data_IF_183064954114
#
_entry.id   IF_183064954114
#
_cell.length_a   1.000
_cell.length_b   1.000
_cell.length_c   1.000
_cell.angle_alpha   90.00
_cell.angle_beta   90.00
_cell.angle_gamma   90.00
#
_symmetry.space_group_name_H-M   'P 1'
#
loop_
_entity.id
_entity.type
_entity.pdbx_description
1 polymer ?
#
# COMPACT_ATOMS: atom_id res chain seq x y z
N UNK A 1 45.53 -8.02 -4.06
CA UNK A 1 45.61 -8.35 -5.66
C UNK A 1 44.28 -8.15 -6.07
N UNK A 2 44.10 -6.70 -6.98
CA UNK A 2 43.17 -5.88 -7.78
C UNK A 2 42.03 -7.53 -7.58
N UNK A 3 40.67 -6.83 -7.15
CA UNK A 3 39.58 -7.12 -7.77
C UNK A 3 39.02 -6.43 -9.45
N UNK A 4 38.96 -7.23 -10.26
CA UNK A 4 38.17 -6.89 -11.06
C UNK A 4 36.58 -6.05 -11.06
N UNK A 5 36.68 -4.89 -11.68
CA UNK A 5 35.36 -4.20 -11.65
C UNK A 5 34.69 -5.10 -13.00
N UNK A 6 33.14 -5.05 -12.26
CA UNK A 6 32.44 -6.12 -13.35
C UNK A 6 31.79 -5.27 -14.26
N UNK A 7 32.08 -5.03 -15.54
CA UNK A 7 31.29 -3.76 -16.19
C UNK A 7 29.68 -3.98 -15.84
N UNK A 8 29.43 -2.47 -16.27
CA UNK A 8 28.06 -2.09 -16.85
C UNK A 8 26.55 -2.54 -16.83
N UNK A 9 26.56 -3.95 -16.71
CA UNK A 9 25.25 -4.41 -17.03
C UNK A 9 24.81 -5.36 -16.12
N UNK A 10 24.29 -5.25 -14.91
CA UNK A 10 23.35 -6.21 -13.79
C UNK A 10 23.42 -5.91 -12.30
N UNK A 11 23.36 -4.72 -12.48
CA UNK A 11 23.20 -3.68 -10.98
C UNK A 11 22.37 -3.38 -10.64
N UNK A 12 20.72 -3.85 -11.34
CA UNK A 12 19.64 -3.12 -10.26
C UNK A 12 18.69 -4.32 -9.78
N UNK A 13 19.03 -5.54 -9.87
CA UNK A 13 18.21 -6.01 -9.28
C UNK A 13 18.82 -6.90 -7.89
N UNK A 14 20.01 -6.39 -7.49
CA UNK A 14 20.54 -6.61 -6.00
C UNK A 14 20.04 -5.86 -4.95
N UNK A 15 19.45 -4.95 -5.14
CA UNK A 15 19.22 -3.65 -4.16
C UNK A 15 17.48 -4.66 -3.62
N UNK A 16 17.15 -5.54 -3.65
CA UNK A 16 15.97 -5.80 -3.57
C UNK A 16 15.47 -7.01 -2.80
N UNK A 17 17.26 -7.90 -3.27
CA UNK A 17 17.18 -9.66 -2.77
C UNK A 17 17.43 -9.35 -1.02
N UNK A 18 16.62 -10.22 -0.57
CA UNK A 18 16.50 -10.15 0.92
C UNK A 18 16.78 -11.64 1.00
N UNK A 19 17.69 -12.39 2.00
CA UNK A 19 18.67 -13.31 2.10
C UNK A 19 16.95 -14.15 2.90
N UNK A 20 16.95 -15.18 1.70
CA UNK A 20 15.62 -16.02 1.81
C UNK A 20 14.17 -15.51 1.27
N UNK A 21 14.07 -14.37 0.98
CA UNK A 21 12.98 -14.01 0.43
C UNK A 21 13.10 -13.79 -1.72
N UNK A 22 13.60 -14.37 -2.00
CA UNK A 22 13.85 -14.10 -3.13
C UNK A 22 13.94 -12.47 -3.98
N UNK A 23 14.09 -12.38 -5.43
CA UNK A 23 14.19 -11.81 -6.06
C UNK A 23 12.68 -10.73 -6.15
N UNK A 24 12.49 -9.64 -5.61
CA UNK A 24 11.31 -8.63 -5.84
C UNK A 24 11.00 -8.52 -7.56
N UNK A 25 9.87 -8.46 -7.76
CA UNK A 25 9.80 -7.96 -8.91
C UNK A 25 8.32 -6.85 -8.98
N UNK A 26 8.72 -6.04 -9.80
CA UNK A 26 7.63 -4.48 -9.92
C UNK A 26 7.25 -4.68 -11.32
N UNK A 27 5.48 -4.26 -10.91
CA UNK A 27 4.80 -4.16 -12.43
C UNK A 27 3.76 -2.86 -12.05
N UNK A 28 4.03 -2.64 -13.45
CA UNK A 28 2.85 -1.32 -13.52
C UNK A 28 1.20 -1.30 -12.93
N UNK A 29 0.56 -0.12 -11.90
CA UNK A 29 -0.53 -0.76 -10.99
C UNK A 29 -1.98 -0.50 -12.10
N UNK A 30 -1.78 0.23 -13.33
CA UNK A 30 -2.52 0.39 -14.23
C UNK A 30 -2.66 -0.73 -15.50
N UNK A 31 -1.69 -1.50 -15.06
CA UNK A 31 -1.92 -2.88 -16.21
C UNK A 31 -1.95 -4.13 -15.26
N UNK A 32 -2.17 -4.27 -13.89
CA UNK A 32 -2.01 -5.47 -13.03
C UNK A 32 -2.92 -5.15 -11.94
N UNK A 33 -3.80 -6.71 -12.26
CA UNK A 33 -5.17 -7.07 -11.52
C UNK A 33 -4.75 -7.68 -10.11
N UNK A 34 -5.14 -8.02 -9.08
CA UNK A 34 -4.85 -8.59 -7.95
C UNK A 34 -5.00 -9.97 -8.59
N UNK A 35 -5.57 -10.32 -9.70
CA UNK A 35 -5.49 -12.03 -10.25
C UNK A 35 -4.30 -12.34 -10.73
N UNK A 36 -3.33 -11.17 -11.15
CA UNK A 36 -1.98 -11.48 -11.79
C UNK A 36 -1.18 -11.31 -10.76
N UNK A 37 -1.17 -11.16 -9.59
CA UNK A 37 -0.67 -11.48 -8.57
C UNK A 37 -0.33 -12.85 -8.20
N UNK A 38 1.34 -13.40 -7.77
CA UNK A 38 1.28 -14.74 -7.01
C UNK A 38 1.65 -14.28 -5.86
N UNK A 39 0.66 -14.35 -4.28
CA UNK A 39 0.58 -14.10 -3.25
C UNK A 39 1.16 -14.84 -2.59
N UNK A 40 1.98 -14.56 -1.56
CA UNK A 40 2.39 -15.55 -0.25
C UNK A 40 1.62 -14.76 0.67
N UNK A 41 1.47 -15.78 1.69
CA UNK A 41 1.02 -15.62 3.12
C UNK A 41 1.55 -15.22 3.79
N UNK A 42 1.93 -13.89 4.82
CA UNK A 42 2.56 -13.53 5.68
C UNK A 42 3.79 -12.44 5.01
N UNK A 43 3.58 -12.49 3.82
CA UNK A 43 4.65 -11.59 3.25
C UNK A 43 4.38 -10.20 3.03
N UNK A 44 5.13 -9.10 2.72
CA UNK A 44 5.17 -7.79 2.35
C UNK A 44 4.97 -7.66 1.35
N UNK A 45 3.90 -6.69 0.97
CA UNK A 45 4.05 -6.24 -0.23
C UNK A 45 4.13 -5.28 -0.37
N UNK A 46 4.53 -4.02 -1.63
CA UNK A 46 4.65 -2.46 -1.94
C UNK A 46 3.84 -1.64 -2.80
N UNK A 47 2.77 -1.04 -2.46
CA UNK A 47 1.75 -0.15 -3.88
C UNK A 47 2.80 1.52 -3.85
N UNK A 48 2.67 1.86 -5.18
CA UNK A 48 2.96 3.13 -4.98
C UNK A 48 2.21 4.30 -5.97
N UNK A 49 1.46 4.94 -5.22
CA UNK A 49 0.27 5.48 -6.27
C UNK A 49 0.99 7.13 -6.67
N UNK A 50 0.19 7.09 -7.55
CA UNK A 50 0.83 8.13 -8.92
C UNK A 50 2.40 9.00 -8.08
N UNK A 51 3.67 7.83 -7.82
CA UNK A 51 4.49 8.09 -7.85
C UNK A 51 5.30 8.84 -6.44
N UNK A 52 4.25 9.18 -5.33
CA UNK A 52 4.36 9.52 -4.38
C UNK A 52 3.86 9.42 -2.76
N UNK A 53 2.65 8.05 -3.00
CA UNK A 53 2.13 7.44 -2.10
C UNK A 53 2.80 6.09 -1.81
N UNK A 54 3.05 5.84 -0.78
CA UNK A 54 3.82 4.57 -0.66
C UNK A 54 3.00 3.79 1.03
N UNK A 55 2.68 2.75 0.15
CA UNK A 55 1.98 1.89 0.93
C UNK A 55 1.79 0.11 1.22
N UNK A 56 2.04 -0.53 2.51
CA UNK A 56 1.76 -1.63 2.48
C UNK A 56 1.01 -2.43 2.47
N UNK A 57 0.95 -3.84 1.82
CA UNK A 57 -0.04 -4.80 1.96
C UNK A 57 0.79 -6.05 2.23
N UNK A 58 -0.62 -6.53 3.06
CA UNK A 58 -0.40 -8.22 3.84
C UNK A 58 -1.32 -9.14 3.84
N UNK A 59 -1.14 -10.20 3.17
CA UNK A 59 -2.10 -10.90 2.91
C UNK A 59 -2.12 -12.07 3.87
N UNK A 60 -2.73 -11.64 5.06
CA UNK A 60 -2.50 -12.28 6.36
C UNK A 60 -3.18 -14.25 6.36
N UNK A 61 -4.56 -14.11 5.18
CA UNK A 61 -5.45 -14.84 5.32
C UNK A 61 -6.13 -15.14 3.76
N UNK A 62 -6.40 -16.35 3.39
CA UNK A 62 -6.83 -16.94 1.90
C UNK A 62 -8.11 -17.74 2.61
N UNK A 63 -9.15 -17.57 1.81
CA UNK A 63 -10.48 -18.66 2.30
C UNK A 63 -11.07 -18.80 1.05
N UNK A 64 -11.65 -19.93 0.91
CA UNK A 64 -12.63 -20.49 0.12
C UNK A 64 -13.51 -19.84 0.00
N UNK A 65 -14.37 -19.39 -0.99
CA UNK A 65 -15.60 -18.82 -0.83
C UNK A 65 -16.92 -19.59 -0.11
N UNK A 66 -17.76 -18.69 0.39
CA UNK A 66 -18.71 -19.63 0.88
C UNK A 66 -20.26 -19.10 0.18
N UNK A 67 -21.18 -19.80 0.47
CA UNK A 67 -22.55 -19.79 0.25
C UNK A 67 -23.18 -18.36 0.28
N UNK A 68 -22.70 -17.26 1.77
CA UNK A 68 -22.83 -16.56 2.43
C UNK A 68 -22.23 -14.80 1.14
N UNK A 69 -21.22 -15.44 0.34
CA UNK A 69 -20.77 -14.77 -0.04
C UNK A 69 -21.19 -14.66 -1.74
N UNK A 70 -20.97 -13.15 -2.05
CA UNK A 70 -21.36 -12.67 -3.33
C UNK A 70 -20.99 -13.50 -4.31
N UNK A 71 -22.05 -13.85 -5.36
CA UNK A 71 -21.61 -14.77 -6.11
C UNK A 71 -20.91 -14.64 -7.92
N UNK A 72 -21.20 -13.76 -7.81
CA UNK A 72 -20.90 -12.51 -9.19
C UNK A 72 -19.29 -12.45 -8.75
N UNK A 73 -18.35 -12.25 -9.27
CA UNK A 73 -16.72 -11.93 -9.00
C UNK A 73 -17.05 -10.30 -9.13
N UNK A 74 -18.00 -9.73 -10.02
CA UNK A 74 -18.14 -8.35 -10.13
C UNK A 74 -18.27 -7.46 -8.78
N UNK A 75 -19.01 -8.91 -8.40
CA UNK A 75 -19.33 -8.00 -6.67
C UNK A 75 -17.83 -7.36 -5.50
N UNK A 76 -16.72 -7.72 -6.24
CA UNK A 76 -15.53 -7.62 -5.11
C UNK A 76 -14.58 -6.47 -6.24
N UNK A 77 -14.36 -5.75 -5.80
CA UNK A 77 -13.76 -5.85 -4.31
C UNK A 77 -14.74 -6.00 -2.83
N UNK A 78 -14.91 -6.53 -2.02
CA UNK A 78 -15.55 -6.37 -0.66
C UNK A 78 -14.74 -5.35 -0.04
N UNK A 79 -15.53 -4.15 0.03
CA UNK A 79 -15.06 -3.51 1.66
C UNK A 79 -15.50 -4.40 3.14
N UNK A 80 -14.56 -5.07 3.40
CA UNK A 80 -14.44 -5.55 4.91
C UNK A 80 -15.00 -4.65 6.34
N UNK A 81 -14.12 -3.80 6.07
CA UNK A 81 -13.49 -2.76 6.85
C UNK A 81 -13.31 -1.59 6.67
N UNK A 82 -13.85 -0.55 6.82
CA UNK A 82 -13.61 0.82 7.08
C UNK A 82 -13.33 1.77 8.21
N UNK A 83 -12.08 1.95 8.51
CA UNK A 83 -11.56 3.15 9.18
C UNK A 83 -12.44 4.18 9.48
N UNK A 84 -13.44 4.33 10.65
CA UNK A 84 -13.74 5.28 10.45
C UNK A 84 -12.99 7.14 10.24
N UNK A 85 -13.49 7.79 9.75
CA UNK A 85 -12.59 9.20 9.45
C UNK A 85 -12.71 9.40 10.70
N UNK A 86 -11.57 9.81 11.40
CA UNK A 86 -11.00 10.78 12.63
C UNK A 86 -11.25 12.29 11.95
N UNK A 87 -13.13 12.75 12.48
CA UNK A 87 -13.41 14.20 12.16
C UNK A 87 -12.72 14.80 13.24
N UNK A 88 -11.69 16.18 13.60
CA UNK A 88 -11.46 17.13 13.89
C UNK A 88 -12.13 17.63 14.54
N UNK A 89 -12.12 18.38 15.30
CA UNK A 89 -13.32 19.55 16.08
C UNK A 89 -12.59 20.70 15.65
N UNK A 90 -13.74 21.77 15.50
CA UNK A 90 -13.04 22.88 15.19
C UNK A 90 -12.37 23.40 16.34
N UNK A 91 -11.12 23.51 15.94
CA UNK A 91 -10.29 24.93 17.08
C UNK A 91 -10.33 25.89 17.56
N UNK A 92 -11.44 27.07 17.34
CA UNK A 92 -11.99 27.96 17.48
C UNK A 92 -12.85 27.19 18.80
N UNK A 93 -13.99 26.87 18.43
CA UNK A 93 -15.56 26.78 19.09
C UNK A 93 -15.10 25.38 20.19
N UNK A 94 -14.26 24.62 19.37
CA UNK A 94 -14.76 23.21 20.13
C UNK A 94 -15.57 22.41 20.34
N UNK A 95 -16.29 22.80 19.67
CA UNK A 95 -18.36 21.78 20.14
C UNK A 95 -18.39 21.43 18.89
N UNK A 96 -18.45 22.32 17.77
CA UNK A 96 -18.42 21.65 16.60
C UNK A 96 -17.68 20.45 15.64
N UNK A 97 -17.89 19.80 14.65
CA UNK A 97 -16.48 19.31 14.12
C UNK A 97 -16.09 20.85 12.35
N UNK A 98 -14.62 20.46 12.44
CA UNK A 98 -14.07 21.48 11.37
C UNK A 98 -14.44 21.62 10.15
N UNK A 99 -15.34 22.40 9.83
CA UNK A 99 -15.79 22.05 8.35
C UNK A 99 -14.65 21.85 6.94
N UNK A 100 -13.44 22.69 7.72
CA UNK A 100 -12.52 22.31 6.86
C UNK A 100 -11.31 22.54 7.52
N UNK A 101 -9.75 21.66 7.30
CA UNK A 101 -8.40 21.62 8.02
C UNK A 101 -7.79 22.31 7.29
N UNK A 102 -7.00 23.13 7.64
CA UNK A 102 -5.77 23.77 6.87
C UNK A 102 -4.12 22.36 7.55
N UNK A 103 -3.46 22.31 6.68
CA UNK A 103 -2.15 21.51 7.12
C UNK A 103 -1.13 22.10 6.72
N UNK A 104 0.13 22.52 7.52
CA UNK A 104 1.11 23.56 7.68
C UNK A 104 0.52 24.88 8.00
N UNK A 105 -0.36 25.34 8.31
CA UNK A 105 -0.47 26.99 8.37
C UNK A 105 0.54 27.48 9.54
N UNK A 106 1.74 28.68 9.28
CA UNK A 106 1.94 29.57 10.41
C UNK A 106 1.28 29.62 11.40
N UNK A 107 0.00 30.51 10.70
CA UNK A 107 -1.09 31.33 11.70
C UNK A 107 -1.89 30.22 12.24
N UNK A 108 -1.81 28.74 12.34
CA UNK A 108 -2.68 28.16 13.06
C UNK A 108 -2.22 27.09 14.42
N UNK A 109 -2.56 27.03 15.36
CA UNK A 109 -2.55 26.63 16.99
C UNK A 109 -2.30 25.23 16.35
N UNK A 110 -0.63 24.61 16.82
CA UNK A 110 -0.59 23.26 16.54
C UNK A 110 -1.63 22.18 16.73
N UNK A 111 -1.20 21.18 15.97
CA UNK A 111 -2.93 20.38 16.19
C UNK A 111 -2.76 18.89 16.32
#
# INVERSE_FOLDING_TARGET
SLFPFPSSFGFFFLRYAQPGMGVFTSRRMEETQFLDLVVQLGKSYKYVHQGNCEHEIHFLEIRMTNSADPPHRSSYPLQSFLRPLARKKCQICTIYFAAQVTVGDRGAPES
#
